data_IF_940022019837
#
_entry.id   IF_940022019837
#
_cell.length_a   1.000
_cell.length_b   1.000
_cell.length_c   1.000
_cell.angle_alpha   90.00
_cell.angle_beta   90.00
_cell.angle_gamma   90.00
#
_symmetry.space_group_name_H-M   'P 1'
#
loop_
_entity.id
_entity.type
_entity.pdbx_description
1 polymer ?
#
# COMPACT_ATOMS: atom_id res chain seq x y z
N UNK A 1 15.32 -19.25 -7.95
CA UNK A 1 14.29 -19.30 -6.36
C UNK A 1 14.54 -17.96 -5.40
N UNK A 2 13.21 -17.38 -5.61
CA UNK A 2 12.47 -15.84 -5.67
C UNK A 2 12.49 -15.72 -3.76
N UNK A 3 13.46 -14.79 -3.42
CA UNK A 3 13.59 -14.24 -2.61
C UNK A 3 12.59 -13.18 -2.02
N UNK A 4 11.77 -13.08 -2.55
CA UNK A 4 10.47 -12.29 -2.72
C UNK A 4 9.08 -12.04 -3.10
N UNK A 5 7.88 -11.78 -2.76
CA UNK A 5 6.78 -12.10 -3.19
C UNK A 5 6.49 -10.58 -4.17
N UNK A 6 5.44 -10.72 -5.82
CA UNK A 6 5.25 -9.27 -5.71
C UNK A 6 3.77 -9.81 -5.87
N UNK A 7 3.15 -8.32 -5.60
CA UNK A 7 1.77 -8.66 -5.58
C UNK A 7 1.45 -7.65 -6.95
N UNK A 8 0.37 -8.65 -7.73
CA UNK A 8 -0.20 -7.62 -8.86
C UNK A 8 -2.10 -7.38 -8.95
N UNK A 9 -2.29 -6.79 -9.57
CA UNK A 9 -3.66 -6.29 -9.18
C UNK A 9 -4.95 -7.51 -10.27
N UNK A 10 -5.66 -7.58 -9.29
CA UNK A 10 -6.67 -8.70 -9.75
C UNK A 10 -6.67 -9.92 -8.44
N UNK A 11 -4.49 -10.47 -8.46
CA UNK A 11 -4.59 -11.59 -7.73
C UNK A 11 -4.34 -11.40 -6.40
N UNK A 12 -4.50 -10.45 -5.49
CA UNK A 12 -3.88 -10.09 -4.29
C UNK A 12 -4.35 -10.77 -3.31
N UNK A 13 -5.91 -10.69 -2.87
CA UNK A 13 -5.99 -11.36 -2.04
C UNK A 13 -6.67 -12.73 -1.99
N UNK A 14 -6.80 -13.32 -3.10
CA UNK A 14 -6.75 -14.58 -2.89
C UNK A 14 -5.52 -15.51 -3.24
N UNK A 15 -3.92 -15.04 -3.81
CA UNK A 15 -3.35 -14.92 -3.75
C UNK A 15 -2.34 -15.51 -2.41
N UNK A 16 -2.70 -14.37 -1.76
CA UNK A 16 -2.22 -14.13 -0.33
C UNK A 16 -2.87 -15.01 0.43
N UNK A 17 -3.83 -15.66 0.19
CA UNK A 17 -4.99 -16.32 1.09
C UNK A 17 -4.39 -17.75 1.18
N UNK A 18 -4.38 -18.17 -0.35
CA UNK A 18 -4.19 -19.13 -0.98
C UNK A 18 -2.65 -19.80 -0.41
N UNK A 19 -1.42 -19.23 -0.20
CA UNK A 19 -0.43 -19.58 -0.34
C UNK A 19 0.10 -19.45 1.42
N UNK A 20 0.79 -20.46 1.89
CA UNK A 20 0.85 -20.29 3.55
C UNK A 20 2.46 -20.00 3.34
N UNK A 21 3.11 -19.60 2.37
CA UNK A 21 4.15 -19.17 2.90
C UNK A 21 4.83 -18.10 2.95
N UNK A 22 5.61 -17.72 3.66
CA UNK A 22 5.95 -17.14 3.93
C UNK A 22 7.34 -15.77 3.84
N UNK A 23 7.89 -14.59 3.20
CA UNK A 23 8.28 -13.97 2.54
C UNK A 23 9.04 -12.93 3.59
N UNK A 24 10.74 -12.87 3.41
CA UNK A 24 11.29 -11.65 4.04
C UNK A 24 10.72 -10.31 3.29
N UNK A 25 10.36 -10.05 2.48
CA UNK A 25 10.29 -9.16 1.46
C UNK A 25 8.81 -9.26 0.27
N UNK A 26 8.00 -8.51 0.50
CA UNK A 26 6.87 -8.27 -0.33
C UNK A 26 6.87 -6.90 -0.86
N UNK A 27 6.74 -6.83 -2.61
CA UNK A 27 6.15 -5.68 -3.08
C UNK A 27 5.54 -5.23 -3.61
N UNK A 28 4.77 -4.02 -4.05
CA UNK A 28 3.34 -3.89 -4.87
C UNK A 28 3.69 -2.42 -4.63
N UNK A 29 3.85 -2.78 -6.40
CA UNK A 29 3.95 -1.47 -7.10
C UNK A 29 2.30 -1.28 -8.00
N UNK A 30 2.01 -0.01 -8.08
CA UNK A 30 0.56 0.01 -8.83
C UNK A 30 -0.24 -1.08 -8.64
N UNK A 31 -0.58 -0.87 -7.17
CA UNK A 31 -1.74 -2.27 -7.01
C UNK A 31 -2.72 -1.19 -5.59
N UNK A 32 -2.16 -0.28 -5.06
CA UNK A 32 -2.73 0.16 -3.97
C UNK A 32 -3.79 1.00 -4.56
N UNK A 33 -3.91 1.76 -5.47
CA UNK A 33 -4.72 2.34 -6.32
C UNK A 33 -5.65 1.98 -6.21
N UNK A 34 -5.71 0.04 -6.69
CA UNK A 34 -7.56 0.04 -6.29
C UNK A 34 -8.12 -0.61 -5.16
N UNK A 35 -7.63 -0.21 -4.50
CA UNK A 35 -8.32 -0.33 -2.74
C UNK A 35 -8.19 1.24 -2.36
N UNK A 36 -9.51 1.40 -1.90
CA UNK A 36 -10.00 2.66 -0.93
C UNK A 36 -9.25 2.58 0.17
N UNK A 37 -10.40 1.37 1.07
CA UNK A 37 -9.44 1.11 2.72
C UNK A 37 -8.32 0.22 2.46
N UNK A 38 -7.63 0.13 3.44
CA UNK A 38 -6.59 -0.40 3.02
C UNK A 38 -6.27 -1.51 4.29
N UNK A 39 -6.94 -1.47 5.35
CA UNK A 39 -6.53 -2.23 6.38
C UNK A 39 -6.59 -3.90 6.07
N UNK A 40 -7.39 -4.69 5.31
CA UNK A 40 -7.09 -5.97 5.20
C UNK A 40 -6.41 -6.28 4.28
N UNK A 41 -5.97 -5.91 3.04
CA UNK A 41 -4.55 -5.82 2.42
C UNK A 41 -3.87 -5.71 3.24
N UNK A 42 -3.52 -5.18 4.38
CA UNK A 42 -2.26 -4.77 5.11
C UNK A 42 -2.09 -5.83 6.36
N UNK A 43 -2.84 -6.39 6.81
CA UNK A 43 -3.63 -7.49 7.24
C UNK A 43 -2.71 -8.89 6.75
N UNK A 44 -3.56 -8.99 5.43
CA UNK A 44 -3.21 -10.29 4.66
C UNK A 44 -1.48 -10.07 4.65
N UNK A 45 -1.13 -8.78 4.22
CA UNK A 45 0.45 -8.94 3.73
C UNK A 45 0.89 -9.24 5.18
N UNK A 46 0.74 -8.49 6.27
CA UNK A 46 1.50 -8.74 7.43
C UNK A 46 1.45 -10.65 7.67
N UNK A 47 0.27 -11.38 7.20
CA UNK A 47 0.07 -12.68 7.54
C UNK A 47 1.78 -13.29 6.75
N UNK A 48 1.97 -12.90 5.73
CA UNK A 48 2.96 -13.69 4.40
C UNK A 48 4.21 -13.28 4.86
N UNK A 49 4.47 -12.26 5.74
CA UNK A 49 5.69 -12.04 6.04
C UNK A 49 6.18 -12.97 7.03
N UNK A 50 7.38 -12.62 7.21
CA UNK A 50 8.40 -13.52 7.90
C UNK A 50 8.41 -11.92 9.18
N UNK A 51 8.90 -12.19 10.49
CA UNK A 51 8.86 -11.57 11.51
C UNK A 51 10.22 -10.43 11.14
N UNK A 52 10.14 -9.41 11.10
CA UNK A 52 10.99 -8.63 10.78
C UNK A 52 11.34 -8.18 9.22
N UNK A 53 10.07 -8.73 8.35
CA UNK A 53 10.32 -8.94 6.91
C UNK A 53 9.78 -7.29 6.52
N UNK A 54 9.54 -7.42 4.96
CA UNK A 54 9.56 -5.67 4.92
C UNK A 54 8.29 -5.93 3.89
N UNK A 55 7.39 -4.74 3.51
CA UNK A 55 6.53 -4.60 3.13
C UNK A 55 6.88 -3.10 2.01
N UNK A 56 7.32 -2.88 0.42
CA UNK A 56 7.84 -2.11 0.07
C UNK A 56 6.38 -1.61 -1.25
N UNK A 57 5.83 -0.56 -0.73
CA UNK A 57 4.57 -0.34 -1.68
C UNK A 57 4.48 1.09 -2.41
N UNK A 58 3.71 1.30 -3.26
CA UNK A 58 3.46 2.50 -3.43
C UNK A 58 1.73 3.18 -3.44
N UNK A 59 1.67 4.05 -3.32
CA UNK A 59 -0.02 5.10 -3.49
C UNK A 59 0.40 6.12 -4.49
N UNK A 60 -0.68 6.30 -4.89
CA UNK A 60 -1.12 7.70 -5.04
C UNK A 60 -1.61 8.73 -4.24
N UNK A 61 -1.12 10.16 -3.39
CA UNK A 61 -1.13 10.99 -2.57
C UNK A 61 -2.29 11.78 -3.39
N UNK A 62 -3.24 11.80 -2.22
CA UNK A 62 -4.81 12.73 -2.52
C UNK A 62 -3.78 14.65 -2.63
N UNK A 63 -4.69 15.18 -3.36
CA UNK A 63 -4.28 16.68 -3.39
C UNK A 63 -5.39 17.60 -2.92
N UNK A 64 -5.25 18.43 -2.59
CA UNK A 64 -6.28 19.34 -2.07
C UNK A 64 -7.15 19.82 -3.17
N UNK A 65 -6.83 19.93 -4.13
CA UNK A 65 -7.69 20.25 -6.06
C UNK A 65 -8.03 18.97 -6.51
N UNK A 66 -8.52 17.95 -5.65
CA UNK A 66 -8.10 16.51 -6.79
C UNK A 66 -9.54 16.65 -6.95
N UNK A 67 -9.74 16.39 -8.22
CA UNK A 67 -10.95 16.41 -8.89
C UNK A 67 -11.69 14.65 -9.40
N UNK A 68 -11.86 14.15 -7.75
CA UNK A 68 -11.99 13.25 -7.64
C UNK A 68 -13.39 12.80 -6.40
N UNK A 69 -14.38 11.88 -6.31
CA UNK A 69 -15.45 12.47 -5.21
C UNK A 69 -14.34 11.81 -3.65
N UNK A 70 -14.82 12.84 -3.26
CA UNK A 70 -13.86 12.18 -1.86
C UNK A 70 -14.53 12.59 -0.80
N UNK A 71 -14.70 10.49 -0.36
CA UNK A 71 -15.71 10.42 0.54
C UNK A 71 -15.82 10.97 2.04
N UNK A 72 -16.57 10.91 2.79
CA UNK A 72 -16.71 11.86 3.87
C UNK A 72 -15.25 11.46 4.95
N UNK A 73 -14.66 10.69 4.54
CA UNK A 73 -13.73 10.14 5.75
C UNK A 73 -12.49 11.03 5.51
N UNK A 74 -11.88 11.61 4.22
CA UNK A 74 -10.83 12.20 4.25
C UNK A 74 -9.68 11.67 3.63
N UNK A 75 -9.95 10.45 4.17
CA UNK A 75 -8.54 9.65 3.75
C UNK A 75 -8.37 8.88 2.64
N UNK A 76 -9.12 8.39 1.54
CA UNK A 76 -9.07 8.27 0.44
C UNK A 76 -10.21 8.78 -0.38
N UNK A 77 -9.92 8.82 -1.70
CA UNK A 77 -11.06 9.31 -3.26
C UNK A 77 -10.76 8.24 -4.27
N UNK A 78 -11.81 8.45 -4.67
CA UNK A 78 -11.53 7.36 -5.46
C UNK A 78 -12.05 8.26 -6.60
N UNK A 79 -11.35 8.51 -8.08
CA UNK A 79 -11.17 9.04 -9.22
C UNK A 79 -11.48 8.58 -10.87
N UNK A 80 -12.41 9.62 -11.42
CA UNK A 80 -13.09 9.19 -12.61
C UNK A 80 -12.66 7.94 -13.09
N UNK A 81 -11.07 7.49 -13.32
CA UNK A 81 -10.85 7.06 -13.78
C UNK A 81 -10.66 5.35 -13.30
N UNK A 82 -10.93 5.64 -12.12
CA UNK A 82 -11.16 3.70 -11.21
C UNK A 82 -10.20 3.99 -10.57
N UNK A 83 -8.92 4.42 -10.19
CA UNK A 83 -7.56 4.57 -9.01
C UNK A 83 -8.62 5.67 -7.98
N UNK A 84 -7.86 4.79 -6.66
CA UNK A 84 -7.73 5.51 -5.32
C UNK A 84 -6.74 6.27 -5.41
N UNK A 85 -7.20 7.34 -4.75
CA UNK A 85 -5.28 8.39 -3.83
C UNK A 85 -5.77 8.23 -2.36
N UNK A 86 -4.73 8.15 -1.95
CA UNK A 86 -4.97 7.76 -0.49
C UNK A 86 -3.86 9.14 0.00
N UNK A 87 -4.48 9.96 1.41
CA UNK A 87 -4.22 10.55 2.18
C UNK A 87 -2.70 10.31 3.31
N UNK A 88 -1.83 11.00 2.86
CA UNK A 88 -0.39 10.35 3.98
C UNK A 88 -0.61 10.39 5.10
N UNK A 89 -1.31 10.89 5.99
CA UNK A 89 -1.80 10.20 7.64
C UNK A 89 -2.27 8.88 7.57
N UNK A 90 -3.23 9.17 6.49
CA UNK A 90 -3.82 7.87 6.32
C UNK A 90 -3.42 6.32 6.48
N UNK A 91 -2.46 6.52 5.03
CA UNK A 91 -1.64 5.28 5.46
C UNK A 91 -0.48 4.98 6.35
N UNK A 92 -0.41 5.88 6.78
CA UNK A 92 1.00 5.85 8.02
C UNK A 92 0.40 5.29 9.26
N UNK A 93 -1.15 5.73 9.21
CA UNK A 93 -2.12 5.11 10.69
C UNK A 93 -2.53 3.69 10.14
N UNK A 94 -2.82 3.43 8.75
CA UNK A 94 -3.15 2.23 8.55
C UNK A 94 -2.19 0.97 8.99
N UNK A 95 -0.94 1.31 8.32
CA UNK A 95 0.56 0.92 8.49
C UNK A 95 0.69 0.31 9.70
N UNK A 96 0.82 0.76 10.82
CA UNK A 96 1.14 1.38 12.30
C UNK A 96 0.24 0.07 12.98
N UNK A 97 -1.09 0.77 12.50
CA UNK A 97 -2.10 -0.46 12.99
C UNK A 97 -2.46 -1.50 12.59
N UNK A 98 -1.90 -2.14 11.42
CA UNK A 98 -1.72 -3.22 10.92
C UNK A 98 -0.24 -4.24 11.71
N UNK A 99 0.22 -3.15 12.68
CA UNK A 99 1.58 -4.20 13.19
C UNK A 99 2.93 -4.16 12.11
N UNK A 100 3.10 -2.66 11.61
CA UNK A 100 4.06 -2.53 10.73
C UNK A 100 4.89 -1.20 11.74
N UNK A 101 6.21 -1.47 11.21
CA UNK A 101 6.92 0.27 11.65
C UNK A 101 7.12 0.51 10.58
N UNK A 102 6.82 1.76 10.27
CA UNK A 102 6.82 2.60 8.68
C UNK A 102 8.91 2.91 9.10
N UNK A 103 9.71 2.57 8.17
CA UNK A 103 11.09 2.78 8.25
C UNK A 103 11.37 3.89 7.21
N UNK A 104 10.89 4.08 6.17
CA UNK A 104 10.94 5.21 5.16
C UNK A 104 9.95 5.19 4.66
N UNK A 105 9.53 6.85 4.12
CA UNK A 105 8.14 7.25 3.38
C UNK A 105 9.05 8.42 2.15
N UNK A 106 9.06 7.83 0.83
CA UNK A 106 9.53 8.61 0.00
C UNK A 106 8.31 9.46 -0.96
N UNK A 107 8.22 10.47 -1.29
CA UNK A 107 7.08 11.01 -2.08
C UNK A 107 7.57 11.69 -3.70
N UNK A 108 8.02 10.52 -4.32
CA UNK A 108 8.34 10.29 -5.69
C UNK A 108 7.11 10.79 -6.54
N UNK A 109 7.43 11.12 -7.71
CA UNK A 109 6.25 11.35 -8.84
C UNK A 109 6.08 9.69 -9.30
N UNK A 110 5.16 9.17 -9.22
CA UNK A 110 4.37 7.65 -9.50
C UNK A 110 4.40 7.38 -10.72
N UNK A 111 3.67 8.30 -11.51
CA UNK A 111 3.20 8.57 -13.02
C UNK A 111 3.18 9.49 -13.75
N UNK A 112 2.50 9.91 -14.77
CA UNK A 112 2.21 10.90 -15.42
C UNK A 112 0.95 10.88 -15.99
N UNK A 113 0.60 11.78 -15.99
CA UNK A 113 -1.22 11.84 -16.74
C UNK A 113 -1.45 12.80 -17.17
N UNK A 114 -1.91 12.84 -18.59
CA UNK A 114 -2.12 14.05 -19.26
C UNK A 114 -0.98 15.33 -19.34
N UNK A 115 0.49 14.80 -19.38
CA UNK A 115 1.46 15.64 -19.07
C UNK A 115 1.45 16.54 -17.92
N UNK A 116 0.90 15.89 -16.88
CA UNK A 116 0.96 16.42 -15.79
C UNK A 116 1.44 15.40 -14.36
N UNK A 117 1.95 15.60 -13.22
CA UNK A 117 3.11 14.81 -12.51
C UNK A 117 2.26 14.36 -11.44
N UNK A 118 1.95 13.31 -10.92
CA UNK A 118 0.98 12.49 -10.26
C UNK A 118 1.80 11.95 -9.16
N UNK A 119 1.69 13.28 -8.13
CA UNK A 119 2.63 12.57 -6.70
C UNK A 119 2.29 11.41 -6.15
N UNK A 120 2.78 10.62 -5.35
CA UNK A 120 2.93 9.77 -5.05
C UNK A 120 3.48 9.26 -3.39
N UNK A 121 3.36 8.53 -2.54
CA UNK A 121 4.16 7.76 -1.83
C UNK A 121 4.88 6.64 -1.84
N UNK A 122 6.19 6.25 -1.81
CA UNK A 122 6.47 4.99 -1.51
C UNK A 122 7.21 4.91 -0.24
N UNK A 123 6.70 3.40 0.27
CA UNK A 123 6.88 3.32 1.57
C UNK A 123 7.70 1.93 1.97
N UNK A 124 8.58 2.21 2.58
CA UNK A 124 9.25 0.84 3.64
C UNK A 124 8.56 0.34 4.80
N UNK A 125 8.17 -0.50 5.00
CA UNK A 125 7.11 -1.04 6.56
C UNK A 125 8.09 -2.41 6.61
N UNK A 126 8.28 -2.38 8.17
CA UNK A 126 8.91 -3.97 8.62
C UNK A 126 7.45 -4.46 9.47
N UNK A 127 7.56 -5.53 9.20
CA UNK A 127 6.70 -6.06 10.33
C UNK A 127 7.60 -6.41 11.96
N UNK A 128 6.83 -5.85 12.73
CA UNK A 128 7.29 -5.52 14.55
C UNK A 128 7.54 -7.55 14.65
N UNK A 129 8.84 -7.63 15.05
CA UNK A 129 8.46 -8.60 15.52
C UNK A 129 8.23 -8.87 17.08
N UNK A 130 7.77 -9.52 17.13
CA UNK A 130 6.91 -10.33 18.79
C UNK A 130 8.13 -11.03 19.78
N UNK A 131 8.74 -10.17 20.45
CA UNK A 131 9.96 -10.69 21.40
C UNK A 131 8.89 -11.60 22.53
N UNK A 132 8.52 -12.77 22.38
CA UNK A 132 8.75 -13.70 23.57
C UNK A 132 7.20 -12.91 24.05
#
# INVERSE_FOLDING_TARGET
KRLYAELREGDIIADLAAHEQHWPLIVAADVLCYFGALGDLLARVHQRLEPGGWFVFSVEKILPDHDGVVPGNGNWALQRQGRYVHAEHYVYDAVCTAGFRVLRIDRPVVRQEAGADVPGLLLVAERIRHDG
#
